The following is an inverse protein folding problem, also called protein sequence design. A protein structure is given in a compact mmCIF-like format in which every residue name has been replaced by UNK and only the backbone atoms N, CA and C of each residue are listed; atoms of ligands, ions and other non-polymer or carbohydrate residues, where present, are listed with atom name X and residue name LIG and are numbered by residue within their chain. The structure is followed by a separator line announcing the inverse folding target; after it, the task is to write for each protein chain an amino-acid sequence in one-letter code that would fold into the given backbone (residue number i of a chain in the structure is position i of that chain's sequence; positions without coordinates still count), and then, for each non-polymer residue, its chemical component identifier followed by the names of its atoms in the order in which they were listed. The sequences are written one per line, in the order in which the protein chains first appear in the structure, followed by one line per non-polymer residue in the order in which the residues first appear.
data_IF_731069834479
#
_entry.id   IF_731069834479
#
_cell.length_a   1.000
_cell.length_b   1.000
_cell.length_c   1.000
_cell.angle_alpha   90.00
_cell.angle_beta   90.00
_cell.angle_gamma   90.00
#
_symmetry.space_group_name_H-M   'P 1'
#
loop_
_entity.id
_entity.type
_entity.pdbx_description
1 polymer ?
#
# COMPACT_ATOMS: atom_id res chain seq x y z
N UNK A 1 13.48 5.17 16.76
CA UNK A 1 13.96 4.71 15.49
C UNK A 1 13.42 2.95 15.88
N UNK A 2 13.28 2.83 14.54
CA UNK A 2 13.42 1.14 14.47
C UNK A 2 14.22 0.32 13.99
N UNK A 3 14.63 -0.66 14.66
CA UNK A 3 15.86 -1.64 13.70
C UNK A 3 14.74 -2.23 12.54
N UNK A 4 15.17 -2.92 11.24
CA UNK A 4 14.85 -2.97 10.14
C UNK A 4 13.97 -4.61 10.47
N UNK A 5 14.14 -5.22 11.82
CA UNK A 5 13.30 -6.17 12.34
C UNK A 5 11.83 -5.45 13.16
N UNK A 6 11.99 -4.66 14.17
CA UNK A 6 11.11 -3.87 14.21
C UNK A 6 10.13 -3.42 13.32
N UNK A 7 10.55 -2.89 12.57
CA UNK A 7 10.01 -2.46 11.15
C UNK A 7 8.55 -3.55 10.21
N UNK A 8 9.45 -4.79 10.44
CA UNK A 8 8.83 -5.97 9.69
C UNK A 8 7.78 -6.69 10.84
N UNK A 9 8.12 -6.64 12.08
CA UNK A 9 7.54 -6.89 12.79
C UNK A 9 5.75 -6.13 13.07
N UNK A 10 5.84 -4.83 12.72
CA UNK A 10 5.22 -3.99 12.82
C UNK A 10 4.09 -4.04 11.79
N UNK A 11 4.86 -3.77 10.63
CA UNK A 11 4.66 -3.61 9.29
C UNK A 11 3.06 -4.97 9.33
N UNK A 12 3.86 -5.98 9.45
CA UNK A 12 2.92 -7.25 9.50
C UNK A 12 2.05 -7.26 10.55
N UNK A 13 1.72 -7.07 11.69
CA UNK A 13 0.97 -6.99 12.90
C UNK A 13 0.16 -5.80 12.40
N UNK A 14 -0.06 -4.18 11.47
CA UNK A 14 -0.67 -3.46 10.71
C UNK A 14 -1.55 -4.11 10.09
N UNK A 15 -1.07 -4.76 8.92
CA UNK A 15 -1.33 -5.12 7.81
C UNK A 15 -2.91 -5.74 7.56
N UNK A 16 -3.55 -6.55 8.65
CA UNK A 16 -4.73 -6.84 8.05
C UNK A 16 -5.86 -5.59 8.77
N UNK A 17 -5.56 -4.52 9.17
CA UNK A 17 -6.16 -2.79 9.28
C UNK A 17 -5.87 -2.35 8.07
N UNK A 18 -5.59 -2.88 6.92
CA UNK A 18 -4.87 -2.36 5.53
C UNK A 18 -5.39 -2.93 4.73
N UNK A 19 -6.38 -4.08 5.28
CA UNK A 19 -6.61 -5.15 4.05
C UNK A 19 -5.52 -5.71 3.43
N UNK A 20 -4.61 -6.10 3.45
CA UNK A 20 -3.53 -6.60 3.21
C UNK A 20 -3.57 -8.28 4.03
N UNK A 21 -4.68 -9.10 2.86
CA UNK A 21 -4.85 -10.57 3.37
C UNK A 21 -4.33 -11.62 3.07
N UNK A 22 -2.55 -11.01 2.80
CA UNK A 22 -1.44 -12.01 2.52
C UNK A 22 -1.08 -12.16 0.94
N UNK A 23 -0.33 -13.13 0.25
CA UNK A 23 0.18 -13.58 -1.04
C UNK A 23 -0.70 -12.73 -1.70
N UNK A 24 -0.08 -12.17 -3.01
CA UNK A 24 -0.77 -11.39 -3.73
C UNK A 24 -2.18 -10.20 -3.90
N UNK A 25 -2.04 -9.63 -2.34
CA UNK A 25 -2.38 -8.41 -2.30
C UNK A 25 -1.77 -7.29 -3.20
N UNK A 26 -2.18 -6.60 -3.92
CA UNK A 26 -1.88 -5.64 -4.31
C UNK A 26 -2.12 -3.80 -4.08
N UNK A 27 -1.34 -3.03 -3.45
CA UNK A 27 -1.79 -1.97 -3.38
C UNK A 27 -1.57 -0.86 -4.42
N UNK A 28 -2.65 -0.03 -4.75
CA UNK A 28 -2.49 1.39 -5.48
C UNK A 28 -1.96 2.52 -4.29
N UNK A 29 -0.56 2.78 -4.10
CA UNK A 29 -0.63 3.86 -3.35
C UNK A 29 -0.04 5.13 -3.93
N UNK A 30 -1.03 6.52 -3.65
CA UNK A 30 -0.75 7.68 -3.57
C UNK A 30 -0.04 8.82 -2.63
N UNK A 31 -0.17 7.61 -1.47
CA UNK A 31 0.24 8.38 0.37
C UNK A 31 1.58 8.73 -0.04
N UNK A 32 2.19 10.01 1.00
CA UNK A 32 3.30 10.39 0.72
C UNK A 32 3.46 9.83 2.37
N UNK A 33 5.64 9.33 1.79
CA UNK A 33 6.57 8.73 2.88
C UNK A 33 7.02 9.82 3.52
N UNK A 34 6.35 10.90 4.23
CA UNK A 34 6.86 11.33 5.77
C UNK A 34 6.16 10.84 6.63
N UNK A 35 5.06 9.78 6.96
CA UNK A 35 5.13 9.21 7.99
C UNK A 35 5.03 8.04 8.16
N UNK A 36 4.84 7.28 9.31
CA UNK A 36 4.68 6.19 9.27
C UNK A 36 3.46 5.59 8.53
N UNK A 37 2.44 5.83 8.89
CA UNK A 37 1.16 5.53 8.05
C UNK A 37 1.50 5.25 6.75
N UNK A 38 1.78 6.45 6.00
CA UNK A 38 2.12 6.59 4.75
C UNK A 38 3.19 5.61 4.01
N UNK A 39 3.83 5.15 4.42
CA UNK A 39 5.36 4.46 4.85
C UNK A 39 4.73 2.91 4.59
N UNK A 40 4.01 2.80 6.25
CA UNK A 40 3.00 1.52 6.09
C UNK A 40 2.35 0.83 5.17
N UNK A 41 1.65 1.68 4.75
CA UNK A 41 0.24 1.69 4.14
C UNK A 41 0.83 1.41 2.51
N UNK A 42 1.85 2.35 2.19
CA UNK A 42 2.18 2.39 0.74
C UNK A 42 3.34 1.63 0.13
N UNK A 43 3.88 0.77 1.54
CA UNK A 43 5.13 0.22 1.11
C UNK A 43 5.35 -0.57 2.02
N UNK A 44 5.71 -0.67 3.32
CA UNK A 44 6.40 -2.09 4.56
C UNK A 44 5.27 -3.01 4.39
N UNK A 45 3.83 -2.46 4.95
CA UNK A 45 2.41 -3.94 4.90
C UNK A 45 2.78 -4.47 4.12
N UNK A 46 2.39 -4.11 2.35
CA UNK A 46 2.02 -5.27 1.22
C UNK A 46 3.95 -5.83 1.41
N UNK A 47 4.93 -5.78 1.64
CA UNK A 47 6.30 -5.96 1.56
C UNK A 47 6.68 -6.93 2.65
N UNK A 48 5.96 -6.91 3.94
CA UNK A 48 5.69 -7.39 5.04
C UNK A 48 4.95 -8.84 4.40
N UNK A 49 3.75 -8.22 4.01
CA UNK A 49 2.94 -9.82 4.14
C UNK A 49 2.99 -10.38 2.51
N UNK A 50 4.19 -10.21 1.76
CA UNK A 50 4.87 -10.97 0.53
C UNK A 50 3.55 -10.47 -0.75
N UNK A 51 2.91 -8.71 -0.45
CA UNK A 51 1.89 -8.53 -1.23
C UNK A 51 3.04 -7.55 -2.40
N UNK A 52 2.20 -6.82 -2.93
CA UNK A 52 3.21 -6.31 -4.12
C UNK A 52 2.11 -4.46 -4.62
N UNK A 53 3.60 -3.43 -4.55
CA UNK A 53 2.88 -1.96 -4.51
C UNK A 53 2.86 -1.28 -6.08
N UNK A 54 2.09 -0.55 -6.19
CA UNK A 54 1.80 0.49 -7.54
C UNK A 54 2.28 1.62 -6.63
N UNK A 55 3.61 2.55 -7.04
CA UNK A 55 3.87 3.59 -6.70
C UNK A 55 2.85 5.13 -7.69
N UNK A 56 1.88 5.46 -6.97
CA UNK A 56 1.26 6.34 -7.91
C UNK A 56 1.21 7.81 -7.09
N UNK A 57 1.86 8.95 -7.35
CA UNK A 57 1.72 9.60 -6.44
C UNK A 57 1.01 10.90 -6.91
N UNK A 58 0.30 10.87 -7.92
CA UNK A 58 -0.88 12.04 -8.47
C UNK A 58 -1.72 10.84 -8.58
N UNK A 59 -2.06 9.59 -7.73
CA UNK A 59 -3.78 9.44 -7.64
C UNK A 59 -4.87 10.16 -7.55
N UNK A 60 -4.29 11.16 -6.54
CA UNK A 60 -5.42 12.30 -5.73
C UNK A 60 -6.27 12.92 -7.42
N UNK A 61 -5.08 12.65 -8.50
CA UNK A 61 -5.64 13.75 -9.54
C UNK A 61 -6.50 13.32 -10.68
N UNK A 62 -6.58 11.62 -10.71
CA UNK A 62 -7.24 11.33 -11.24
C UNK A 62 -9.15 11.39 -10.72
N UNK A 63 -10.10 11.50 -11.47
CA UNK A 63 -11.09 11.81 -11.36
C UNK A 63 -12.01 9.97 -11.62
N UNK A 64 -13.16 9.59 -11.08
CA UNK A 64 -13.44 8.39 -10.74
C UNK A 64 -13.62 7.31 -11.77
N UNK A 65 -13.68 7.58 -13.11
CA UNK A 65 -13.38 6.57 -14.57
C UNK A 65 -11.98 6.17 -14.62
N UNK A 66 -11.12 7.20 -14.29
CA UNK A 66 -9.77 7.38 -14.16
C UNK A 66 -8.58 6.08 -13.43
N UNK A 67 -9.73 6.33 -12.04
CA UNK A 67 -9.27 5.61 -11.17
C UNK A 67 -9.60 4.25 -11.60
N UNK A 68 -10.57 3.55 -11.74
CA UNK A 68 -11.24 2.60 -12.00
C UNK A 68 -10.42 1.88 -12.82
N UNK A 69 -9.80 2.64 -14.05
CA UNK A 69 -9.03 2.04 -15.08
C UNK A 69 -7.74 1.49 -14.44
N UNK A 70 -7.13 2.76 -13.82
CA UNK A 70 -6.12 2.05 -12.76
C UNK A 70 -5.95 1.15 -12.34
N UNK A 71 -7.34 0.66 -11.61
CA UNK A 71 -7.65 -0.09 -10.56
C UNK A 71 -7.03 -1.51 -11.40
N UNK A 72 -8.06 -1.63 -12.26
CA UNK A 72 -8.39 -2.57 -13.29
C UNK A 72 -6.91 -3.27 -14.15
N UNK A 73 -6.30 -2.71 -14.58
CA UNK A 73 -4.82 -2.40 -15.32
C UNK A 73 -3.93 -2.90 -14.74
N UNK A 74 -3.83 -2.42 -13.23
CA UNK A 74 -2.72 -2.65 -12.27
C UNK A 74 -3.05 -4.12 -11.36
N UNK A 75 -4.60 -4.04 -11.59
CA UNK A 75 -5.11 -5.31 -10.79
C UNK A 75 -5.02 -5.06 -9.11
N UNK A 76 -5.14 -3.78 -9.00
CA UNK A 76 -4.95 -3.20 -7.45
C UNK A 76 -6.02 -4.28 -6.80
N UNK A 77 -6.03 -4.60 -4.86
CA UNK A 77 -6.72 -4.89 -4.46
C UNK A 77 -7.29 -4.03 -3.53
N UNK A 78 -6.20 -3.09 -2.95
CA UNK A 78 -6.00 -2.34 -1.75
C UNK A 78 -5.99 -1.03 -2.94
N UNK A 79 -7.03 0.36 -2.32
CA UNK A 79 -6.27 1.98 -2.44
C UNK A 79 -5.89 2.40 -1.42
N UNK A 80 -4.91 3.30 -1.63
CA UNK A 80 -4.49 3.74 -0.39
C UNK A 80 -4.22 5.36 -0.68
N UNK A 81 -4.95 6.49 -0.78
CA UNK A 81 -4.75 7.54 -1.18
C UNK A 81 -5.37 8.50 0.08
#
# INVERSE_FOLDING_TARGET
EFTGAEVVERARAEAPELGLTGPGSRILSGRPYDTWEGLNTGLYGPLATGGSVVLCRNLGLLGGDALDKRVESERATVIAR
#
